data_IF_220138613154
#
_entry.id   IF_220138613154
#
_cell.length_a   1.000
_cell.length_b   1.000
_cell.length_c   1.000
_cell.angle_alpha   90.00
_cell.angle_beta   90.00
_cell.angle_gamma   90.00
#
_symmetry.space_group_name_H-M   'P 1'
#
loop_
_entity.id
_entity.type
_entity.pdbx_description
1 polymer ?
#
# COMPACT_ATOMS: atom_id res chain seq x y z
N UNK A 1 -20.98 -20.05 35.38
CA UNK A 1 -22.47 -20.51 34.94
C UNK A 1 -22.94 -19.63 33.77
N UNK A 2 -23.26 -19.79 32.46
CA UNK A 2 -23.60 -19.94 31.33
C UNK A 2 -24.33 -18.48 31.23
N UNK A 3 -24.45 -17.75 30.12
CA UNK A 3 -25.60 -17.37 29.03
C UNK A 3 -24.58 -16.70 27.98
N UNK A 4 -24.98 -17.03 26.42
CA UNK A 4 -25.88 -16.65 25.65
C UNK A 4 -26.25 -15.46 25.60
N UNK A 5 -25.62 -14.70 24.52
CA UNK A 5 -26.62 -14.87 22.65
C UNK A 5 -27.47 -14.58 22.29
N UNK A 6 -27.50 -13.90 21.01
CA UNK A 6 -28.61 -13.20 20.37
C UNK A 6 -29.74 -12.16 20.70
N UNK A 7 -29.90 -11.52 20.23
CA UNK A 7 -30.26 -10.82 18.62
C UNK A 7 -31.30 -11.14 18.53
N UNK A 8 -31.72 -9.41 18.19
CA UNK A 8 -32.85 -9.11 18.25
C UNK A 8 -33.51 -8.98 16.63
N UNK A 9 -34.68 -9.95 16.99
CA UNK A 9 -35.89 -9.48 15.78
C UNK A 9 -36.08 -10.09 14.63
N UNK A 10 -37.06 -9.69 13.67
CA UNK A 10 -38.37 -11.08 14.40
C UNK A 10 -39.16 -11.47 13.02
N UNK A 11 -40.02 -12.61 13.30
CA UNK A 11 -41.82 -12.77 12.77
C UNK A 11 -41.42 -12.58 11.44
N UNK A 12 -42.16 -13.85 11.31
CA UNK A 12 -43.72 -14.21 9.81
C UNK A 12 -43.94 -15.47 10.70
N UNK A 13 -45.34 -15.62 10.91
CA UNK A 13 -46.57 -16.26 11.60
C UNK A 13 -47.71 -16.05 10.89
N UNK A 14 -47.66 -16.73 9.60
CA UNK A 14 -48.66 -18.07 9.71
C UNK A 14 -48.97 -19.11 8.88
N UNK A 15 -49.60 -19.80 7.98
CA UNK A 15 -50.59 -21.32 8.65
C UNK A 15 -51.30 -22.10 7.58
N UNK A 16 -51.18 -23.12 7.80
CA UNK A 16 -50.92 -24.46 8.71
C UNK A 16 -51.08 -25.80 7.69
N UNK A 17 -50.54 -26.44 8.22
CA UNK A 17 -51.23 -27.86 7.62
C UNK A 17 -50.99 -28.69 6.48
N UNK A 18 -50.73 -30.18 6.11
CA UNK A 18 -50.37 -31.34 7.29
C UNK A 18 -49.25 -32.32 7.16
N UNK A 19 -49.38 -33.15 7.76
CA UNK A 19 -48.45 -34.34 7.17
C UNK A 19 -48.14 -35.49 6.31
N UNK A 20 -47.09 -35.65 5.58
CA UNK A 20 -46.64 -37.01 5.52
C UNK A 20 -45.85 -37.47 4.24
N UNK A 21 -44.63 -38.42 5.22
CA UNK A 21 -44.01 -39.68 4.43
C UNK A 21 -42.40 -39.05 3.58
N UNK A 22 -41.53 -39.58 3.95
CA UNK A 22 -40.73 -40.52 2.93
C UNK A 22 -39.33 -39.67 2.76
N UNK A 23 -37.90 -40.12 2.48
CA UNK A 23 -36.57 -39.82 2.54
C UNK A 23 -36.44 -39.69 0.84
N UNK A 24 -35.12 -39.22 0.71
CA UNK A 24 -34.46 -38.31 -0.28
C UNK A 24 -33.78 -39.23 -1.42
N UNK A 25 -33.42 -38.11 -2.61
CA UNK A 25 -32.90 -38.16 -3.58
C UNK A 25 -31.43 -37.33 -3.77
N UNK A 26 -30.29 -37.33 -3.24
CA UNK A 26 -28.95 -37.57 -4.21
C UNK A 26 -28.56 -36.40 -5.39
N UNK A 27 -28.02 -36.07 -4.75
CA UNK A 27 -26.58 -35.17 -5.64
C UNK A 27 -26.57 -33.85 -7.00
N UNK A 28 -25.59 -32.93 -6.84
CA UNK A 28 -25.33 -32.35 -8.48
C UNK A 28 -26.24 -31.76 -9.17
N UNK A 29 -26.41 -30.31 -8.90
CA UNK A 29 -25.75 -29.35 -9.40
C UNK A 29 -25.22 -27.98 -9.39
N UNK A 30 -23.45 -27.56 -9.36
CA UNK A 30 -23.32 -26.61 -9.62
C UNK A 30 -24.21 -25.24 -10.57
N UNK A 31 -24.81 -24.42 -10.04
CA UNK A 31 -25.05 -22.97 -10.53
C UNK A 31 -25.05 -22.01 -9.93
N UNK A 32 -24.16 -21.22 -9.51
CA UNK A 32 -23.75 -19.72 -8.78
C UNK A 32 -24.96 -18.93 -10.28
N UNK A 33 -26.31 -18.37 -9.90
CA UNK A 33 -26.58 -17.50 -10.71
C UNK A 33 -26.74 -16.06 -10.09
N UNK A 34 -26.31 -14.82 -10.02
CA UNK A 34 -27.14 -13.39 -9.56
C UNK A 34 -26.99 -12.82 -10.55
N UNK A 35 -27.64 -12.11 -10.85
CA UNK A 35 -27.80 -11.04 -12.21
C UNK A 35 -26.99 -9.93 -12.21
N UNK A 36 -26.71 -9.87 -13.21
CA UNK A 36 -25.86 -8.86 -13.74
C UNK A 36 -25.91 -7.84 -13.72
N UNK A 37 -26.13 -6.96 -12.37
CA UNK A 37 -26.42 -5.31 -12.60
C UNK A 37 -25.25 -4.50 -13.36
N UNK A 38 -25.67 -4.41 -14.57
CA UNK A 38 -25.06 -3.38 -15.73
C UNK A 38 -25.27 -1.92 -14.75
N UNK A 39 -23.83 -1.81 -14.31
CA UNK A 39 -23.17 -0.07 -14.14
C UNK A 39 -22.75 0.51 -15.49
N UNK A 40 -23.51 1.23 -15.60
CA UNK A 40 -23.01 2.61 -16.72
C UNK A 40 -21.85 3.22 -16.39
N UNK A 41 -20.66 3.65 -16.41
CA UNK A 41 -19.33 4.13 -16.22
C UNK A 41 -18.46 3.61 -15.32
N UNK A 42 -17.86 2.38 -16.13
CA UNK A 42 -16.56 2.16 -15.68
C UNK A 42 -15.56 3.25 -16.25
N UNK A 43 -14.87 4.15 -15.50
CA UNK A 43 -14.13 5.11 -16.43
C UNK A 43 -13.17 4.33 -16.15
N UNK A 44 -12.79 3.31 -16.78
CA UNK A 44 -11.43 2.64 -16.98
C UNK A 44 -10.67 3.75 -17.51
N UNK A 45 -9.39 4.01 -16.82
CA UNK A 45 -8.38 5.10 -17.40
C UNK A 45 -8.06 4.99 -19.00
N UNK A 46 -8.39 6.01 -19.89
CA UNK A 46 -7.90 5.97 -21.60
C UNK A 46 -6.29 4.92 -21.40
N UNK A 47 -6.40 3.76 -22.12
CA UNK A 47 -5.04 3.55 -22.53
C UNK A 47 -4.13 4.06 -23.26
N UNK A 48 -2.68 4.07 -23.17
CA UNK A 48 -1.70 4.71 -23.45
C UNK A 48 -1.89 5.03 -25.11
N UNK A 49 -2.92 3.74 -26.06
CA UNK A 49 -3.06 4.22 -27.38
C UNK A 49 -4.53 4.97 -27.60
N UNK A 50 -5.53 4.93 -26.78
CA UNK A 50 -6.68 5.76 -26.91
C UNK A 50 -6.13 7.50 -26.96
N UNK A 51 -5.24 7.79 -25.40
CA UNK A 51 -4.56 8.99 -24.97
C UNK A 51 -3.77 9.64 -26.84
N UNK A 52 -2.79 8.57 -27.21
CA UNK A 52 -2.43 8.79 -28.39
C UNK A 52 -3.45 9.34 -30.11
N UNK A 53 -4.04 8.91 -29.66
CA UNK A 53 -5.74 8.66 -31.16
C UNK A 53 -6.11 10.22 -30.53
N UNK A 54 -6.69 10.76 -29.09
CA UNK A 54 -6.74 12.18 -28.78
C UNK A 54 -5.48 13.05 -29.30
N UNK A 55 -4.64 12.47 -29.07
CA UNK A 55 -3.15 13.69 -29.58
C UNK A 55 -3.05 13.58 -31.16
N UNK A 56 -3.27 12.89 -32.15
CA UNK A 56 -3.00 12.61 -33.58
C UNK A 56 -4.40 11.53 -33.96
N UNK A 57 -5.47 12.44 -34.00
CA UNK A 57 -6.85 12.01 -34.39
C UNK A 57 -6.46 11.21 -36.33
N UNK A 58 -5.81 12.17 -36.73
CA UNK A 58 -5.28 12.09 -38.32
C UNK A 58 -4.00 11.02 -38.69
N UNK A 59 -3.92 10.03 -37.89
CA UNK A 59 -2.73 9.26 -37.92
C UNK A 59 -2.76 7.56 -37.89
N UNK A 60 -2.56 6.84 -38.80
CA UNK A 60 -2.78 5.41 -38.62
C UNK A 60 -2.37 5.17 -37.25
N UNK A 61 -3.40 3.60 -36.37
CA UNK A 61 -3.44 3.39 -35.38
C UNK A 61 -2.44 2.39 -35.41
N UNK A 62 -2.24 1.63 -36.78
CA UNK A 62 -0.89 0.94 -36.65
C UNK A 62 0.50 1.54 -36.26
N UNK A 63 0.43 2.98 -36.60
CA UNK A 63 2.24 3.50 -36.73
C UNK A 63 1.92 4.30 -35.29
N UNK A 64 0.50 4.42 -34.58
CA UNK A 64 0.63 4.48 -33.34
C UNK A 64 1.15 3.30 -31.76
N UNK A 65 0.12 2.31 -32.53
CA UNK A 65 0.98 0.90 -32.21
C UNK A 65 2.48 1.04 -32.06
N UNK A 66 2.85 0.69 -33.05
CA UNK A 66 4.65 0.64 -33.04
C UNK A 66 5.02 1.69 -32.53
N UNK A 67 4.93 2.60 -32.57
CA UNK A 67 5.32 4.04 -31.95
C UNK A 67 5.99 3.54 -30.02
N UNK A 68 4.61 3.11 -29.71
CA UNK A 68 4.59 3.06 -28.16
C UNK A 68 5.10 1.85 -27.73
N UNK A 69 5.24 0.51 -28.63
CA UNK A 69 6.13 -0.50 -29.02
C UNK A 69 7.78 -0.36 -28.65
N UNK A 70 7.95 0.63 -29.46
CA UNK A 70 9.55 0.71 -29.69
C UNK A 70 9.39 1.67 -28.71
N UNK A 71 8.80 2.45 -28.09
CA UNK A 71 9.48 3.31 -27.04
C UNK A 71 9.10 2.66 -25.10
N UNK A 72 9.08 1.40 -25.99
CA UNK A 72 8.85 0.63 -24.18
C UNK A 72 7.90 0.87 -23.27
N UNK A 73 6.19 1.21 -24.31
CA UNK A 73 5.04 1.64 -23.33
C UNK A 73 5.08 3.14 -22.97
N UNK A 74 6.36 3.85 -23.26
CA UNK A 74 6.21 5.32 -22.48
C UNK A 74 5.61 6.31 -23.25
N UNK A 75 4.63 6.27 -23.00
CA UNK A 75 3.57 7.38 -23.77
C UNK A 75 4.12 8.77 -24.03
N UNK A 76 5.14 9.92 -22.73
CA UNK A 76 5.63 10.81 -23.17
C UNK A 76 6.67 10.47 -24.21
N UNK A 77 7.29 9.30 -24.96
CA UNK A 77 8.55 8.76 -25.50
C UNK A 77 7.95 9.07 -26.75
N UNK A 78 7.00 8.07 -26.52
CA UNK A 78 5.85 7.58 -27.76
C UNK A 78 5.09 8.92 -28.64
N UNK A 79 4.94 10.47 -27.65
CA UNK A 79 4.34 11.26 -28.33
C UNK A 79 5.27 11.78 -29.29
N UNK A 80 6.58 11.84 -28.55
CA UNK A 80 8.08 13.02 -28.97
C UNK A 80 8.54 12.36 -30.28
N UNK A 81 8.34 10.36 -30.25
CA UNK A 81 8.59 10.18 -31.31
C UNK A 81 7.23 10.46 -32.66
N UNK A 82 6.47 10.20 -32.23
CA UNK A 82 5.49 10.78 -33.42
C UNK A 82 5.36 12.33 -33.88
N UNK A 83 5.52 12.95 -33.11
CA UNK A 83 5.63 14.77 -33.34
C UNK A 83 6.81 14.36 -34.30
N UNK A 84 8.13 13.72 -34.05
CA UNK A 84 9.36 13.81 -34.95
C UNK A 84 8.76 13.20 -36.42
N UNK A 85 7.97 12.21 -36.59
CA UNK A 85 7.70 11.41 -37.98
C UNK A 85 6.78 12.26 -38.57
N UNK A 86 5.82 13.23 -37.75
CA UNK A 86 5.02 14.25 -38.36
C UNK A 86 5.45 15.24 -38.96
N UNK A 87 6.44 15.90 -37.96
CA UNK A 87 7.73 16.90 -39.00
C UNK A 87 8.74 16.41 -39.95
N UNK A 88 9.23 15.21 -39.93
CA UNK A 88 9.78 14.38 -41.05
C UNK A 88 9.12 14.53 -42.24
N UNK A 89 7.70 14.21 -42.48
CA UNK A 89 6.75 14.34 -43.25
C UNK A 89 6.38 15.27 -44.06
N UNK A 90 6.96 16.77 -43.24
CA UNK A 90 6.86 18.06 -43.67
C UNK A 90 7.98 18.56 -44.59
N UNK A 91 9.07 18.04 -44.33
CA UNK A 91 10.10 18.22 -44.78
C UNK A 91 11.35 17.65 -45.72
N UNK A 92 10.44 16.83 -46.20
CA UNK A 92 10.79 16.34 -48.11
C UNK A 92 10.01 17.08 -48.37
N UNK A 93 10.84 18.09 -48.58
CA UNK A 93 10.87 18.95 -49.74
C UNK A 93 11.60 20.36 -49.83
N UNK A 94 12.41 20.07 -49.57
CA UNK A 94 13.84 21.53 -49.76
C UNK A 94 15.08 20.56 -50.11
N UNK A 95 16.36 20.39 -50.84
CA UNK A 95 17.02 19.71 -51.03
C UNK A 95 18.55 19.99 -50.51
N UNK A 96 19.44 18.86 -50.65
CA UNK A 96 20.74 18.83 -51.16
C UNK A 96 21.70 19.39 -50.03
N UNK A 97 22.55 18.35 -49.67
CA UNK A 97 24.24 18.47 -49.50
C UNK A 97 24.99 19.41 -49.46
N UNK A 98 26.52 19.41 -49.34
CA UNK A 98 27.27 18.43 -47.54
C UNK A 98 28.18 19.18 -47.06
N UNK A 99 28.87 18.73 -46.34
CA UNK A 99 30.24 18.79 -45.72
C UNK A 99 30.83 20.08 -44.99
N UNK A 100 31.90 19.93 -44.59
CA UNK A 100 33.10 20.50 -44.22
C UNK A 100 33.36 20.25 -42.71
N UNK A 101 34.35 20.22 -42.78
CA UNK A 101 35.75 19.51 -41.23
C UNK A 101 36.97 20.31 -41.21
N UNK A 102 37.53 20.42 -40.13
CA UNK A 102 38.77 20.94 -40.26
C UNK A 102 38.29 21.90 -38.99
N UNK A 103 39.30 21.86 -37.48
CA UNK A 103 40.63 21.71 -36.90
C UNK A 103 41.56 22.69 -37.25
N UNK A 104 41.74 22.81 -36.10
CA UNK A 104 43.80 23.30 -36.12
C UNK A 104 43.53 24.48 -34.83
N UNK A 105 44.58 23.16 -34.09
CA UNK A 105 45.90 24.22 -33.24
C UNK A 105 45.94 25.70 -33.10
N UNK A 106 46.25 26.75 -31.81
CA UNK A 106 47.69 25.90 -31.43
C UNK A 106 47.66 27.19 -29.79
N UNK A 107 48.24 26.26 -28.89
CA UNK A 107 48.77 27.20 -27.54
C UNK A 107 50.27 27.41 -27.70
N UNK A 108 50.26 28.60 -27.00
CA UNK A 108 51.72 28.91 -26.19
C UNK A 108 51.51 29.60 -24.61
N UNK A 109 52.61 28.88 -23.87
CA UNK A 109 52.86 29.75 -22.37
C UNK A 109 53.38 31.05 -22.67
N UNK A 110 53.69 32.10 -21.56
CA UNK A 110 54.66 32.45 -20.55
C UNK A 110 54.28 33.29 -19.63
N UNK A 111 55.26 32.90 -18.36
CA UNK A 111 55.23 34.32 -17.61
C UNK A 111 54.36 35.04 -16.50
N UNK A 112 54.69 35.02 -15.19
CA UNK A 112 54.10 35.35 -14.22
C UNK A 112 54.34 36.97 -14.52
N UNK A 113 53.10 37.57 -13.97
CA UNK A 113 53.48 39.26 -13.90
C UNK A 113 52.46 39.13 -12.41
N UNK A 114 53.11 39.29 -11.17
CA UNK A 114 52.21 39.84 -9.81
C UNK A 114 51.75 41.42 -10.13
N UNK A 115 50.26 41.53 -9.48
CA UNK A 115 49.63 42.69 -10.18
C UNK A 115 48.79 42.75 -8.97
N UNK A 116 48.85 43.22 -8.59
CA UNK A 116 47.85 43.54 -7.16
C UNK A 116 46.33 43.31 -7.21
N UNK A 117 45.95 42.62 -6.65
CA UNK A 117 44.47 42.63 -6.18
C UNK A 117 43.76 44.22 -5.43
N UNK A 118 43.42 44.90 -6.73
CA UNK A 118 42.91 46.17 -6.35
C UNK A 118 41.83 45.78 -5.88
N UNK A 119 41.70 45.95 -4.43
CA UNK A 119 40.67 46.36 -3.81
C UNK A 119 39.56 47.51 -4.08
N UNK A 120 38.65 47.64 -4.70
CA UNK A 120 38.16 48.28 -5.14
C UNK A 120 36.80 48.58 -3.92
N UNK A 121 36.26 49.30 -3.06
CA UNK A 121 35.48 49.20 -2.05
C UNK A 121 34.13 48.53 -1.95
N UNK A 122 33.50 47.65 -1.60
CA UNK A 122 32.40 47.09 -0.71
C UNK A 122 31.93 47.93 -0.23
N UNK A 123 30.54 48.51 -1.59
CA UNK A 123 29.25 49.28 -0.41
C UNK A 123 28.30 48.25 -1.04
N UNK A 124 28.27 47.02 -0.50
CA UNK A 124 27.28 46.05 -0.16
C UNK A 124 27.02 46.73 0.62
N UNK A 125 25.69 47.93 0.84
CA UNK A 125 24.90 47.86 2.44
C UNK A 125 23.61 48.56 0.65
N UNK A 126 22.35 48.21 1.77
CA UNK A 126 21.09 48.15 1.09
C UNK A 126 20.56 48.58 0.02
N UNK A 127 20.59 47.56 -0.95
CA UNK A 127 20.12 47.61 -2.09
C UNK A 127 18.74 47.77 -2.07
N UNK A 128 17.74 48.31 -2.50
CA UNK A 128 16.51 48.80 -2.11
C UNK A 128 15.87 47.68 -2.90
N UNK A 129 15.33 47.04 -1.20
CA UNK A 129 14.07 46.02 -1.71
C UNK A 129 12.51 46.18 -2.14
N UNK A 130 12.28 47.31 -2.28
CA UNK A 130 11.13 48.10 -2.17
C UNK A 130 11.22 48.80 -3.65
N UNK A 131 9.65 48.47 -4.48
CA UNK A 131 9.67 49.19 -5.92
C UNK A 131 9.43 50.84 -5.57
N UNK A 132 9.13 50.92 -4.32
CA UNK A 132 9.00 52.58 -3.98
C UNK A 132 10.52 52.89 -3.91
N UNK A 133 11.69 52.64 -3.14
CA UNK A 133 12.69 52.97 -2.71
C UNK A 133 13.45 52.92 -4.23
N UNK A 134 13.16 52.76 -4.89
CA UNK A 134 14.19 52.42 -6.35
C UNK A 134 13.49 53.28 -7.40
N UNK A 135 12.40 53.82 -7.19
CA UNK A 135 11.59 54.96 -7.98
C UNK A 135 11.83 56.22 -7.85
N UNK A 136 12.40 56.40 -5.65
CA UNK A 136 13.18 57.28 -5.28
C UNK A 136 14.69 57.54 -5.24
N UNK A 137 15.36 56.31 -5.72
CA UNK A 137 17.12 56.36 -5.56
C UNK A 137 17.19 56.43 -7.10
N UNK A 138 15.65 56.24 -7.73
CA UNK A 138 16.44 56.54 -9.89
C UNK A 138 15.88 58.33 -9.93
N UNK A 139 15.07 58.70 -9.40
CA UNK A 139 14.43 60.53 -9.27
C UNK A 139 15.53 61.19 -8.38
N UNK A 140 16.17 60.46 -7.69
CA UNK A 140 17.22 61.57 -7.03
C UNK A 140 18.51 61.25 -7.66
N UNK A 141 19.02 60.34 -8.07
CA UNK A 141 20.03 60.22 -9.25
C UNK A 141 19.86 61.23 -10.16
N UNK A 142 19.00 61.43 -11.22
CA UNK A 142 18.66 62.03 -12.20
C UNK A 142 18.34 63.32 -11.84
N UNK A 143 17.92 63.42 -10.53
CA UNK A 143 17.60 65.12 -10.12
C UNK A 143 19.37 65.49 -9.86
N UNK A 144 20.01 64.99 -9.50
CA UNK A 144 21.74 64.94 -8.76
C UNK A 144 22.41 65.54 -10.46
N UNK A 145 21.66 64.97 -11.54
CA UNK A 145 22.75 65.22 -12.64
C UNK A 145 22.76 66.67 -13.18
N UNK A 146 24.26 66.46 -13.84
CA UNK A 146 25.27 67.83 -13.85
C UNK A 146 24.68 68.35 -15.44
N UNK A 147 23.98 67.35 -16.67
CA UNK A 147 23.94 67.03 -18.03
C UNK A 147 22.71 65.71 -17.97
N UNK A 148 22.23 65.95 -19.41
CA UNK A 148 21.45 65.40 -20.26
C UNK A 148 22.37 63.57 -20.19
N UNK A 149 23.67 63.67 -20.43
CA UNK A 149 24.42 62.10 -20.79
C UNK A 149 24.78 61.73 -19.00
N UNK A 150 25.16 62.42 -18.32
CA UNK A 150 25.02 62.39 -16.72
C UNK A 150 24.10 61.63 -16.45
N UNK A 151 22.66 62.46 -16.55
CA UNK A 151 21.52 61.87 -16.39
C UNK A 151 21.46 60.27 -16.51
N UNK A 152 21.45 60.11 -18.26
CA UNK A 152 21.62 58.64 -18.95
C UNK A 152 22.47 57.88 -18.63
N UNK A 153 23.91 58.43 -18.11
CA UNK A 153 24.57 56.92 -17.28
C UNK A 153 24.10 56.59 -16.11
N UNK A 154 23.67 57.73 -14.86
CA UNK A 154 23.33 57.67 -12.95
C UNK A 154 22.04 56.88 -13.54
N UNK A 155 21.14 56.69 -15.18
CA UNK A 155 19.94 55.90 -15.00
C UNK A 155 20.09 54.54 -15.77
N UNK A 156 20.77 54.57 -16.66
CA UNK A 156 21.58 53.21 -16.75
C UNK A 156 22.51 51.92 -15.63
N UNK A 157 23.26 52.95 -14.58
CA UNK A 157 23.74 52.15 -13.55
C UNK A 157 22.50 51.74 -12.33
N UNK A 158 21.53 52.84 -12.23
CA UNK A 158 20.73 52.24 -11.34
C UNK A 158 19.67 51.14 -11.59
N UNK A 159 19.48 51.15 -13.33
CA UNK A 159 18.52 50.39 -14.10
C UNK A 159 19.21 48.53 -13.90
N UNK A 160 20.83 48.74 -14.19
CA UNK A 160 21.54 47.29 -14.34
C UNK A 160 21.92 46.87 -13.26
N UNK A 161 21.49 47.66 -11.61
CA UNK A 161 21.58 47.37 -10.32
C UNK A 161 20.01 46.83 -10.40
N UNK A 162 19.23 47.45 -10.36
CA UNK A 162 18.15 46.90 -10.36
C UNK A 162 17.53 45.22 -10.83
N UNK A 163 18.24 45.43 -12.10
CA UNK A 163 18.11 44.33 -13.04
C UNK A 163 18.72 43.34 -12.32
N UNK A 164 19.98 43.45 -11.70
CA UNK A 164 21.05 42.32 -10.90
C UNK A 164 20.00 41.86 -9.83
N UNK A 165 19.33 43.01 -9.09
CA UNK A 165 18.47 42.65 -7.74
C UNK A 165 17.26 42.06 -8.05
N UNK A 166 16.83 42.11 -9.07
CA UNK A 166 15.91 41.35 -9.74
C UNK A 166 15.98 39.48 -10.06
N UNK A 167 17.10 39.63 -10.59
CA UNK A 167 17.27 38.24 -11.03
C UNK A 167 18.40 37.46 -9.52
N UNK A 168 18.98 38.54 -9.12
CA UNK A 168 19.24 37.58 -7.31
C UNK A 168 18.01 37.06 -6.96
N UNK A 169 17.07 38.18 -6.46
CA UNK A 169 16.30 37.70 -5.85
C UNK A 169 15.08 36.24 -7.05
N UNK A 170 14.67 37.03 -7.65
CA UNK A 170 14.23 35.47 -8.45
C UNK A 170 14.68 34.01 -8.45
N UNK A 171 16.31 34.36 -8.89
CA UNK A 171 17.04 32.72 -8.29
C UNK A 171 16.72 32.33 -6.96
N UNK A 172 16.44 33.18 -5.50
CA UNK A 172 16.92 32.90 -4.68
C UNK A 172 15.17 32.32 -4.08
N UNK A 173 14.48 33.05 -4.37
CA UNK A 173 13.16 32.45 -4.57
C UNK A 173 12.82 31.55 -4.70
N UNK A 174 12.99 30.80 -6.26
CA UNK A 174 13.42 29.52 -6.99
C UNK A 174 14.31 28.65 -6.25
N UNK A 175 15.54 28.82 -6.07
CA UNK A 175 15.77 27.59 -4.98
C UNK A 175 15.14 27.58 -3.47
N UNK A 176 15.09 28.60 -2.85
CA UNK A 176 14.06 28.64 -1.50
C UNK A 176 12.10 27.63 -1.85
N UNK A 177 12.07 27.81 -3.11
CA UNK A 177 10.76 27.23 -3.48
C UNK A 177 10.94 25.25 -3.65
N UNK A 178 11.78 25.54 -4.37
CA UNK A 178 12.37 23.76 -4.41
C UNK A 178 12.96 23.38 -3.08
N UNK A 179 13.77 24.13 -2.61
CA UNK A 179 14.36 23.08 -1.41
C UNK A 179 12.75 23.09 -0.07
N UNK A 180 11.50 24.17 0.09
CA UNK A 180 10.56 23.61 0.23
C UNK A 180 9.76 22.42 -0.30
N UNK A 181 9.55 22.25 -1.27
CA UNK A 181 9.02 21.20 -2.30
C UNK A 181 10.42 19.83 -2.15
N UNK A 182 11.20 20.09 -2.31
CA UNK A 182 11.90 19.10 -1.84
C UNK A 182 11.70 18.48 -0.21
N UNK A 183 12.04 18.99 0.95
CA UNK A 183 11.32 18.84 1.86
C UNK A 183 10.35 18.35 2.11
N UNK A 184 9.31 18.47 2.11
CA UNK A 184 7.64 18.49 1.93
C UNK A 184 7.61 16.64 1.18
N UNK A 185 8.37 16.74 0.16
CA UNK A 185 8.73 15.33 -0.97
C UNK A 185 9.15 14.76 -0.03
N UNK A 186 10.13 14.69 0.80
CA UNK A 186 11.14 13.73 1.69
C UNK A 186 10.01 13.13 2.96
N UNK A 187 9.34 14.34 3.64
CA UNK A 187 8.10 14.30 5.00
C UNK A 187 6.91 13.18 3.98
N UNK A 188 6.65 13.22 3.07
CA UNK A 188 5.97 12.39 2.49
C UNK A 188 6.22 10.88 1.87
N UNK A 189 7.60 11.12 1.72
CA UNK A 189 7.62 9.12 1.58
C UNK A 189 8.35 8.61 2.89
N UNK A 190 8.52 9.62 4.25
CA UNK A 190 9.12 9.08 5.01
C UNK A 190 7.76 8.29 5.83
N UNK A 191 6.57 9.41 5.99
CA UNK A 191 4.85 8.84 6.33
C UNK A 191 4.71 7.74 5.37
N UNK A 192 4.89 7.54 4.01
CA UNK A 192 4.73 6.15 3.35
C UNK A 192 5.55 5.07 3.79
N UNK A 193 6.44 5.29 3.86
CA UNK A 193 7.92 3.85 4.75
C UNK A 193 7.62 3.68 6.21
N UNK A 194 6.69 4.43 6.62
CA UNK A 194 6.23 4.00 7.72
C UNK A 194 4.27 3.33 8.45
N UNK A 195 3.90 3.72 6.55
CA UNK A 195 2.81 3.31 6.52
C UNK A 195 2.46 1.80 5.69
N UNK A 196 4.18 1.91 4.97
CA UNK A 196 4.82 0.66 4.91
C UNK A 196 5.13 -0.81 5.33
N UNK A 197 5.76 -0.35 6.22
CA UNK A 197 5.97 -0.87 7.87
C UNK A 197 4.77 -1.44 8.20
N UNK A 198 3.98 -0.83 8.96
CA UNK A 198 2.50 -0.89 9.73
C UNK A 198 1.92 -2.38 8.62
N UNK A 199 1.99 -1.78 7.30
CA UNK A 199 0.98 -2.72 6.31
C UNK A 199 1.66 -4.04 6.51
N UNK A 200 3.25 -4.13 6.31
CA UNK A 200 4.32 -5.12 6.08
C UNK A 200 3.73 -6.29 7.65
N UNK A 201 3.61 -5.67 8.54
CA UNK A 201 3.44 -5.97 10.00
C UNK A 201 1.95 -6.90 10.34
N UNK A 202 1.55 -5.90 9.80
CA UNK A 202 -0.05 -6.33 9.65
C UNK A 202 -0.43 -7.34 8.53
N UNK A 203 0.26 -7.87 7.50
CA UNK A 203 0.19 -9.23 7.10
C UNK A 203 1.11 -9.94 7.29
N UNK A 204 1.64 -10.09 7.76
CA UNK A 204 2.68 -10.83 8.67
C UNK A 204 2.03 -11.52 9.53
N UNK A 205 1.23 -10.70 10.86
CA UNK A 205 0.10 -11.31 11.55
C UNK A 205 -0.95 -12.20 11.04
N UNK A 206 -1.34 -11.30 9.98
CA UNK A 206 -3.16 -12.15 8.90
C UNK A 206 -2.13 -13.72 8.38
N UNK A 207 -0.87 -13.37 8.23
CA UNK A 207 -0.49 -14.87 7.66
C UNK A 207 -0.09 -15.66 8.60
N UNK A 208 0.32 -15.35 10.06
CA UNK A 208 0.49 -16.37 11.17
C UNK A 208 -0.95 -16.98 11.17
N UNK A 209 -1.89 -16.31 11.58
CA UNK A 209 -2.94 -16.14 12.23
C UNK A 209 -3.80 -17.24 11.30
N UNK A 210 -3.98 -17.09 9.42
CA UNK A 210 -4.75 -18.09 8.65
C UNK A 210 -3.45 -19.38 8.53
N UNK A 211 -2.84 -19.17 9.30
CA UNK A 211 -2.14 -20.92 9.16
C UNK A 211 -2.64 -21.51 10.72
N UNK A 212 -2.22 -20.91 11.35
CA UNK A 212 -3.08 -21.34 12.84
C UNK A 212 -4.11 -22.04 12.83
N UNK A 213 -5.59 -21.36 12.13
CA UNK A 213 -6.32 -21.74 11.31
C UNK A 213 -6.76 -23.13 10.79
N UNK A 214 -5.28 -22.67 9.41
CA UNK A 214 -5.97 -23.80 8.71
C UNK A 214 -4.98 -25.45 9.49
N UNK A 215 -4.20 -25.12 10.83
CA UNK A 215 -3.46 -26.38 10.99
C UNK A 215 -4.41 -26.73 12.03
N UNK A 216 -5.03 -25.61 12.71
CA UNK A 216 -6.18 -26.13 13.78
C UNK A 216 -7.83 -26.42 13.25
N UNK A 217 -7.69 -26.35 11.39
CA UNK A 217 -9.16 -27.15 10.65
C UNK A 217 -8.10 -28.80 10.63
N UNK A 218 -6.79 -28.99 10.44
CA UNK A 218 -6.47 -29.95 9.93
C UNK A 218 -6.72 -31.04 11.18
N UNK A 219 -6.43 -30.88 12.36
CA UNK A 219 -6.73 -31.40 13.51
C UNK A 219 -8.03 -31.34 14.03
N UNK A 220 -8.99 -30.73 13.41
CA UNK A 220 -10.21 -30.78 13.26
C UNK A 220 -11.22 -31.81 12.77
N UNK A 221 -9.88 -32.22 11.56
CA UNK A 221 -10.60 -33.50 10.42
C UNK A 221 -9.95 -34.35 10.74
N UNK A 222 -8.81 -34.45 11.46
CA UNK A 222 -8.02 -35.63 11.99
C UNK A 222 -8.84 -36.46 13.13
N UNK A 223 -9.42 -35.21 14.17
CA UNK A 223 -10.15 -35.96 15.64
C UNK A 223 -11.79 -36.21 15.15
N UNK A 224 -11.84 -35.56 14.10
CA UNK A 224 -13.67 -35.93 13.55
C UNK A 224 -13.70 -37.23 13.01
N UNK A 225 -12.06 -37.55 12.09
CA UNK A 225 -12.32 -39.27 12.41
C UNK A 225 -12.20 -40.39 13.02
N UNK A 226 -11.16 -39.50 14.20
CA UNK A 226 -10.91 -40.71 15.24
C UNK A 226 -12.55 -40.52 16.25
N UNK A 227 -13.25 -39.51 16.32
CA UNK A 227 -14.41 -39.37 16.63
C UNK A 227 -15.64 -40.62 16.00
N UNK A 228 -15.09 -41.15 14.86
CA UNK A 228 -15.90 -41.42 13.73
C UNK A 228 -15.94 -42.60 14.15
N UNK A 229 -14.31 -43.42 13.94
CA UNK A 229 -13.78 -44.66 14.16
C UNK A 229 -14.47 -45.44 16.05
N UNK A 230 -14.68 -44.54 17.20
CA UNK A 230 -15.10 -44.81 17.85
C UNK A 230 -16.45 -45.07 18.02
N UNK A 231 -17.07 -44.16 17.24
CA UNK A 231 -18.58 -44.28 17.27
C UNK A 231 -19.04 -45.78 16.70
N UNK A 232 -18.44 -45.95 15.53
CA UNK A 232 -18.34 -47.38 14.99
C UNK A 232 -18.19 -48.26 16.36
N UNK A 233 -17.54 -48.63 16.55
CA UNK A 233 -16.44 -49.29 17.55
C UNK A 233 -17.81 -49.61 18.76
N UNK A 234 -18.33 -48.65 19.25
CA UNK A 234 -19.18 -48.92 20.06
C UNK A 234 -20.49 -49.54 19.13
N UNK A 235 -20.85 -49.02 17.99
CA UNK A 235 -22.07 -49.34 17.71
C UNK A 235 -21.60 -51.16 17.42
N UNK A 236 -20.69 -51.99 17.30
CA UNK A 236 -20.08 -52.90 17.02
C UNK A 236 -20.75 -53.63 17.95
N UNK A 237 -19.75 -52.99 19.20
CA UNK A 237 -19.80 -53.32 20.51
C UNK A 237 -21.53 -54.05 21.18
N UNK A 238 -22.14 -52.85 20.62
CA UNK A 238 -23.96 -52.67 21.04
C UNK A 238 -24.58 -53.88 20.14
N UNK A 239 -24.13 -54.13 18.69
CA UNK A 239 -24.40 -55.15 18.24
C UNK A 239 -24.08 -56.65 18.76
N UNK A 240 -23.12 -56.31 18.91
CA UNK A 240 -22.47 -58.04 19.41
C UNK A 240 -23.20 -58.49 20.92
N UNK A 241 -23.16 -57.26 21.60
CA UNK A 241 -24.28 -57.59 22.85
C UNK A 241 -25.68 -57.89 22.59
N UNK A 242 -26.10 -57.37 21.83
CA UNK A 242 -27.62 -57.84 21.37
C UNK A 242 -27.25 -59.25 20.78
N UNK A 243 -26.65 -59.11 19.84
CA UNK A 243 -26.59 -60.62 19.38
C UNK A 243 -26.06 -61.85 20.07
N UNK A 244 -25.11 -61.42 21.12
CA UNK A 244 -24.95 -62.85 22.73
C UNK A 244 -26.22 -64.04 22.75
N UNK A 245 -26.05 -64.57 22.62
CA UNK A 245 -27.04 -66.09 23.09
C UNK A 245 -27.52 -65.53 24.45
N UNK A 246 -28.91 -65.28 24.63
CA UNK A 246 -29.57 -65.29 26.48
C UNK A 246 -28.93 -66.33 27.29
N UNK A 247 -28.52 -67.67 26.74
CA UNK A 247 -27.61 -68.55 27.57
C UNK A 247 -26.03 -67.96 28.28
N UNK A 248 -25.90 -67.51 27.50
CA UNK A 248 -24.81 -67.13 28.02
C UNK A 248 -24.79 -65.85 29.19
N UNK A 249 -25.89 -65.19 29.44
CA UNK A 249 -26.58 -64.49 30.34
C UNK A 249 -26.89 -64.64 31.81
N UNK A 250 -27.64 -66.12 31.57
CA UNK A 250 -28.18 -67.09 32.76
C UNK A 250 -26.60 -67.52 33.42
N UNK A 251 -25.77 -68.42 32.51
CA UNK A 251 -24.37 -68.47 33.13
C UNK A 251 -23.76 -67.59 34.33
N UNK A 252 -23.97 -66.08 34.16
CA UNK A 252 -23.51 -65.41 35.21
C UNK A 252 -23.89 -64.72 36.10
N UNK A 253 -25.74 -64.40 36.04
CA UNK A 253 -26.77 -64.16 37.03
C UNK A 253 -26.67 -65.84 37.82
N UNK A 254 -26.11 -66.30 37.59
CA UNK A 254 -26.70 -67.77 38.18
C UNK A 254 -25.02 -67.94 39.25
N UNK A 255 -24.01 -67.55 38.76
CA UNK A 255 -22.86 -68.00 39.23
C UNK A 255 -22.03 -66.83 40.91
N UNK A 256 -23.03 -65.76 40.51
CA UNK A 256 -22.31 -64.48 41.77
C UNK A 256 -22.63 -64.89 43.50
N UNK A 257 -22.61 -65.88 43.88
CA UNK A 257 -22.48 -66.28 45.11
C UNK A 257 -22.82 -65.17 46.12
N UNK A 258 -23.70 -64.52 46.52
CA UNK A 258 -23.87 -62.37 47.62
C UNK A 258 -23.38 -62.95 48.88
N UNK A 259 -22.23 -63.36 49.33
CA UNK A 259 -21.59 -63.34 50.24
C UNK A 259 -19.97 -61.86 50.18
N UNK A 260 -20.92 -60.91 51.18
CA UNK A 260 -20.15 -59.83 52.52
C UNK A 260 -18.93 -58.86 51.16
N UNK A 261 -19.53 -58.19 51.31
CA UNK A 261 -19.09 -56.43 52.29
C UNK A 261 -19.99 -55.61 51.67
N UNK A 262 -20.28 -54.90 52.69
CA UNK A 262 -21.13 -53.34 52.28
C UNK A 262 -20.06 -52.07 52.74
N UNK A 263 -18.70 -51.70 51.47
CA UNK A 263 -18.18 -50.79 52.04
C UNK A 263 -17.99 -49.82 50.44
N UNK A 264 -18.58 -48.41 50.38
CA UNK A 264 -18.93 -47.75 49.27
C UNK A 264 -17.44 -47.53 48.79
N UNK A 265 -17.63 -46.91 47.48
CA UNK A 265 -16.53 -47.10 46.73
C UNK A 265 -16.26 -45.70 46.44
N UNK A 266 -15.10 -45.39 47.41
CA UNK A 266 -14.07 -44.76 47.54
C UNK A 266 -13.15 -44.39 46.83
N UNK A 267 -13.11 -44.56 45.02
CA UNK A 267 -12.77 -43.42 44.33
C UNK A 267 -13.64 -43.45 42.95
N UNK A 268 -14.23 -42.18 43.45
CA UNK A 268 -14.64 -41.39 42.01
C UNK A 268 -13.59 -41.17 41.48
N UNK A 269 -12.68 -41.90 40.41
CA UNK A 269 -11.83 -41.35 39.65
C UNK A 269 -12.30 -39.85 38.82
N UNK A 270 -12.27 -39.00 39.20
CA UNK A 270 -12.43 -37.91 38.39
C UNK A 270 -11.43 -37.35 38.05
N UNK A 271 -11.61 -37.98 36.32
CA UNK A 271 -10.28 -37.10 35.67
C UNK A 271 -10.50 -35.80 35.22
N UNK A 272 -11.44 -35.31 34.77
CA UNK A 272 -12.19 -34.36 34.57
C UNK A 272 -11.60 -32.93 35.49
N UNK A 273 -11.73 -33.18 36.89
CA UNK A 273 -11.31 -32.83 38.07
C UNK A 273 -9.90 -32.18 37.99
N UNK A 274 -9.27 -33.64 38.01
CA UNK A 274 -7.16 -33.46 37.71
C UNK A 274 -6.80 -32.80 36.53
N UNK A 275 -7.63 -32.74 35.23
CA UNK A 275 -7.21 -31.85 34.33
C UNK A 275 -7.50 -30.74 34.63
N UNK A 276 -8.60 -30.32 34.86
CA UNK A 276 -9.02 -29.00 35.42
C UNK A 276 -8.32 -28.31 36.53
N UNK A 277 -7.72 -29.39 37.38
CA UNK A 277 -6.70 -28.31 38.55
C UNK A 277 -5.50 -28.55 38.03
N UNK A 278 -5.01 -29.35 36.74
CA UNK A 278 -3.60 -28.91 36.11
C UNK A 278 -3.56 -27.85 35.42
N UNK A 279 -4.53 -27.56 34.61
CA UNK A 279 -4.87 -26.43 34.04
C UNK A 279 -4.77 -24.89 34.96
N UNK A 280 -5.64 -25.36 35.90
CA UNK A 280 -5.36 -24.57 36.77
C UNK A 280 -3.92 -23.80 37.70
N UNK A 281 -3.39 -24.69 37.69
CA UNK A 281 -1.65 -24.86 38.18
C UNK A 281 -0.95 -24.14 37.45
N UNK A 282 -0.71 -24.37 35.61
CA UNK A 282 -0.32 -23.84 35.02
C UNK A 282 -0.45 -22.33 34.88
N UNK A 283 -1.95 -21.68 34.99
CA UNK A 283 -2.84 -20.77 34.39
C UNK A 283 -2.28 -19.55 35.58
N UNK A 284 -1.99 -19.95 37.28
CA UNK A 284 -1.41 -19.55 38.11
C UNK A 284 -0.10 -18.95 37.77
N UNK A 285 0.64 -18.68 37.10
CA UNK A 285 1.80 -18.33 37.30
C UNK A 285 1.84 -16.35 36.63
N UNK A 286 0.92 -15.98 37.51
CA UNK A 286 1.14 -14.50 37.29
C UNK A 286 2.48 -14.01 38.16
N UNK A 287 3.11 -13.26 37.14
CA UNK A 287 4.60 -12.75 37.50
C UNK A 287 4.18 -11.46 38.16
N UNK A 288 4.79 -12.33 39.56
CA UNK A 288 4.29 -11.42 40.74
C UNK A 288 5.56 -10.83 41.32
N UNK A 289 5.39 -9.05 40.53
CA UNK A 289 6.32 -7.94 40.63
C UNK A 289 5.90 -6.64 40.43
N UNK A 290 4.74 -6.65 41.14
CA UNK A 290 3.96 -5.13 41.51
C UNK A 290 5.37 -4.53 42.60
N UNK A 291 5.96 -3.64 41.92
CA UNK A 291 7.00 -2.80 42.86
C UNK A 291 5.96 -1.60 43.49
N UNK A 292 5.63 -1.52 44.47
CA UNK A 292 5.04 -0.04 44.84
C UNK A 292 5.93 0.99 45.22
N UNK A 293 5.39 2.11 44.74
CA UNK A 293 5.66 3.28 45.26
C UNK A 293 7.46 3.64 44.76
N UNK A 294 7.48 4.88 44.35
CA UNK A 294 7.58 6.55 44.84
C UNK A 294 8.10 7.08 43.80
N UNK A 295 8.30 8.46 44.16
CA UNK A 295 9.06 9.68 43.41
C UNK A 295 8.38 10.17 41.75
#
# INVERSE_FOLDING_TARGET
MSAMVCGKRSFFEDLPGSAASASPPVLKKLRCSSPVRFSPFSHEPPGPIDQLLAAFPDMETQLLLRALEECGNDLKSAIKSLHKLSLGYAEENSGATPESNGDVEKGTATAAGDFASLEDPSTEDNLPVNGTEWVELFVREMTSSTSIDDARSRATKVLESLEKSICQRAGAEAAQNFHKENNMLKEQIEVVLRENTILKRAVAIQHERQKDYDDTNQEMQHLKQVVSQYQEQLRTLEVEFRTSSPVSFCQIEFGMDFEHTSQPPEHVNNYALTIHLQQAQQSNSIPGRFHPDSS
#
